data_IF_884216335101
#
_entry.id   IF_884216335101
#
_cell.length_a   1.000
_cell.length_b   1.000
_cell.length_c   1.000
_cell.angle_alpha   90.00
_cell.angle_beta   90.00
_cell.angle_gamma   90.00
#
_symmetry.space_group_name_H-M   'P 1'
#
loop_
_entity.id
_entity.type
_entity.pdbx_description
1 polymer ?
#
# COMPACT_ATOMS: atom_id res chain seq x y z
N UNK A 1 -56.63 27.11 -48.72
CA UNK A 1 -55.26 27.46 -47.74
C UNK A 1 -55.11 26.99 -46.61
N UNK A 2 -53.47 25.97 -46.97
CA UNK A 2 -53.37 25.12 -45.91
C UNK A 2 -52.14 25.81 -45.18
N UNK A 3 -52.23 26.08 -43.74
CA UNK A 3 -50.95 26.33 -42.85
C UNK A 3 -50.05 25.01 -42.79
N UNK A 4 -48.85 25.02 -42.80
CA UNK A 4 -48.03 24.57 -42.32
C UNK A 4 -47.67 24.59 -41.17
N UNK A 5 -47.57 23.81 -40.18
CA UNK A 5 -47.21 24.14 -38.60
C UNK A 5 -45.61 22.95 -39.30
N UNK A 6 -44.56 24.17 -38.74
CA UNK A 6 -43.34 24.32 -38.46
C UNK A 6 -43.19 23.49 -37.07
N UNK A 7 -42.94 22.06 -36.93
CA UNK A 7 -42.25 21.75 -35.84
C UNK A 7 -41.44 21.90 -35.65
N UNK A 8 -40.61 23.25 -34.45
CA UNK A 8 -39.53 23.42 -34.28
C UNK A 8 -38.69 21.92 -33.49
N UNK A 9 -38.27 21.71 -34.03
CA UNK A 9 -37.19 20.21 -33.07
C UNK A 9 -36.66 21.18 -31.91
N UNK A 10 -36.92 21.05 -31.07
CA UNK A 10 -36.18 21.63 -29.88
C UNK A 10 -35.15 20.86 -29.95
N UNK A 11 -33.62 21.17 -30.48
CA UNK A 11 -32.31 20.36 -30.03
C UNK A 11 -32.08 20.45 -28.53
N UNK A 12 -31.87 19.58 -28.07
CA UNK A 12 -31.77 18.85 -26.63
C UNK A 12 -30.83 19.62 -26.75
N UNK A 13 -30.10 19.99 -25.96
CA UNK A 13 -28.78 20.72 -25.06
C UNK A 13 -28.03 19.62 -25.22
N UNK A 14 -26.36 18.90 -25.98
CA UNK A 14 -25.69 18.42 -25.07
C UNK A 14 -25.79 17.79 -24.30
N UNK A 15 -26.28 16.76 -23.67
CA UNK A 15 -26.39 16.31 -22.51
C UNK A 15 -25.00 16.18 -22.21
N UNK A 16 -24.32 16.52 -20.68
CA UNK A 16 -22.76 15.86 -20.85
C UNK A 16 -22.64 14.25 -20.38
N UNK A 17 -21.89 13.67 -20.81
CA UNK A 17 -21.60 12.75 -21.18
C UNK A 17 -20.93 11.56 -19.63
N UNK A 18 -22.22 10.77 -19.23
CA UNK A 18 -21.78 11.03 -17.33
C UNK A 18 -20.01 10.10 -17.67
N UNK A 19 -19.66 9.56 -18.40
CA UNK A 19 -18.23 8.57 -18.56
C UNK A 19 -16.86 9.98 -18.09
N UNK A 20 -17.23 10.76 -19.37
CA UNK A 20 -16.54 12.03 -19.45
C UNK A 20 -16.58 12.80 -18.11
N UNK A 21 -17.47 12.75 -17.51
CA UNK A 21 -17.26 13.64 -15.90
C UNK A 21 -16.57 12.75 -14.92
N UNK A 22 -17.36 11.79 -15.05
CA UNK A 22 -16.36 10.73 -14.19
C UNK A 22 -15.08 10.62 -14.26
N UNK A 23 -14.45 10.94 -15.21
CA UNK A 23 -12.84 10.53 -16.13
C UNK A 23 -12.78 11.97 -15.28
N UNK A 24 -13.05 13.09 -15.82
CA UNK A 24 -12.68 14.89 -15.35
C UNK A 24 -12.93 14.46 -13.89
N UNK A 25 -13.38 14.17 -13.29
CA UNK A 25 -13.54 13.98 -11.59
C UNK A 25 -12.00 12.98 -10.81
N UNK A 26 -12.02 11.92 -11.25
CA UNK A 26 -10.91 10.95 -11.31
C UNK A 26 -9.43 11.84 -11.36
N UNK A 27 -9.39 12.63 -12.22
CA UNK A 27 -8.17 12.91 -12.58
C UNK A 27 -8.20 14.13 -11.87
N UNK A 28 -9.43 14.95 -11.28
CA UNK A 28 -8.83 15.78 -10.07
C UNK A 28 -9.07 15.55 -8.74
N UNK A 29 -9.25 13.90 -8.77
CA UNK A 29 -9.11 13.73 -7.24
C UNK A 29 -7.38 12.62 -7.45
N UNK A 30 -6.81 12.26 -8.61
CA UNK A 30 -5.56 12.00 -8.77
C UNK A 30 -4.70 13.57 -8.29
N UNK A 31 -5.16 14.91 -8.74
CA UNK A 31 -4.45 15.53 -8.65
C UNK A 31 -4.52 16.50 -6.93
N UNK A 32 -5.36 16.31 -6.25
CA UNK A 32 -5.40 16.87 -4.59
C UNK A 32 -4.78 15.31 -4.25
N UNK A 33 -4.85 13.97 -4.59
CA UNK A 33 -3.99 13.15 -3.63
C UNK A 33 -2.18 13.45 -3.42
N UNK A 34 -1.92 14.23 -5.08
CA UNK A 34 -0.50 14.36 -5.70
C UNK A 34 -0.13 15.63 -4.73
N UNK A 35 -0.77 16.72 -4.81
CA UNK A 35 -1.17 17.09 -3.94
C UNK A 35 -0.81 17.62 -1.91
N UNK A 36 -1.26 16.10 -1.75
CA UNK A 36 -1.06 15.15 0.00
C UNK A 36 -1.99 15.95 0.32
N UNK A 37 -3.52 15.93 -0.11
CA UNK A 37 -5.04 16.16 -0.04
C UNK A 37 -5.92 15.20 -0.22
N UNK A 38 -5.50 14.00 0.56
CA UNK A 38 -6.21 12.16 0.00
C UNK A 38 -7.76 12.76 0.68
N UNK A 39 -8.34 13.68 1.81
CA UNK A 39 -9.46 13.28 2.03
C UNK A 39 -10.32 13.88 0.45
N UNK A 40 -9.97 15.46 0.11
CA UNK A 40 -10.24 15.91 -0.96
C UNK A 40 -10.29 14.57 -2.51
N UNK A 41 -9.06 14.29 -2.46
CA UNK A 41 -8.83 12.99 -3.75
C UNK A 41 -10.47 12.10 -3.31
N UNK A 42 -10.33 11.83 -1.84
CA UNK A 42 -11.37 10.13 -1.68
C UNK A 42 -12.72 10.82 -2.44
N UNK A 43 -12.98 12.38 -1.96
CA UNK A 43 -14.72 12.94 -2.67
C UNK A 43 -14.94 13.23 -3.92
N UNK A 44 -13.80 13.34 -4.41
CA UNK A 44 -13.96 13.75 -5.89
C UNK A 44 -13.45 12.36 -6.53
N UNK A 45 -13.13 11.19 -6.32
CA UNK A 45 -13.49 9.24 -6.21
C UNK A 45 -15.15 9.52 -6.23
N UNK A 46 -15.59 9.77 -5.29
CA UNK A 46 -17.11 9.21 -4.81
C UNK A 46 -18.01 10.05 -5.97
N UNK A 47 -17.39 11.10 -6.19
CA UNK A 47 -18.03 12.15 -7.16
C UNK A 47 -17.89 10.92 -9.15
N UNK A 48 -16.81 10.70 -9.10
CA UNK A 48 -16.53 9.98 -10.02
C UNK A 48 -17.30 8.54 -10.45
N UNK A 49 -17.51 7.62 -8.96
CA UNK A 49 -18.16 7.04 -8.86
C UNK A 49 -19.96 7.20 -9.26
N UNK A 50 -20.77 8.49 -8.83
CA UNK A 50 -21.56 8.88 -9.08
C UNK A 50 -22.39 8.84 -10.37
N UNK A 51 -21.25 9.39 -11.09
CA UNK A 51 -20.74 9.97 -12.54
C UNK A 51 -21.36 8.57 -13.54
N UNK A 52 -20.10 7.41 -13.00
CA UNK A 52 -20.37 6.31 -13.64
C UNK A 52 -19.50 5.26 -12.48
N UNK A 53 -20.75 4.31 -12.16
CA UNK A 53 -20.65 3.43 -11.32
C UNK A 53 -19.67 1.93 -11.59
N UNK A 54 -19.11 1.84 -12.40
CA UNK A 54 -18.50 1.13 -13.57
C UNK A 54 -16.72 1.48 -13.64
N UNK A 55 -16.41 2.73 -13.47
CA UNK A 55 -15.20 3.32 -13.45
C UNK A 55 -14.23 2.82 -12.28
N UNK A 56 -13.57 2.04 -13.33
CA UNK A 56 -12.59 1.12 -12.31
C UNK A 56 -11.14 1.62 -11.86
N UNK A 57 -11.02 3.05 -12.99
CA UNK A 57 -10.00 3.19 -12.20
C UNK A 57 -10.49 4.00 -10.61
N UNK A 58 -11.23 4.86 -11.00
CA UNK A 58 -11.71 5.60 -9.63
C UNK A 58 -12.21 4.49 -8.42
N UNK A 59 -12.74 3.59 -8.75
CA UNK A 59 -13.17 2.17 -7.97
C UNK A 59 -11.73 2.06 -7.50
N UNK A 60 -10.94 1.73 -8.35
CA UNK A 60 -9.75 1.31 -7.50
C UNK A 60 -8.72 2.13 -6.58
N UNK A 61 -8.59 3.10 -7.22
CA UNK A 61 -8.21 4.34 -6.61
C UNK A 61 -8.54 4.93 -5.37
N UNK A 62 -9.74 5.33 -4.89
CA UNK A 62 -10.62 4.85 -3.86
C UNK A 62 -10.20 4.13 -2.80
N UNK A 63 -10.05 3.08 -3.18
CA UNK A 63 -9.31 1.58 -2.23
C UNK A 63 -8.46 1.90 -2.39
N UNK A 64 -7.47 2.69 -2.66
CA UNK A 64 -6.19 3.22 -2.36
C UNK A 64 -5.90 4.03 -1.68
N UNK A 65 -6.93 4.95 -1.54
CA UNK A 65 -6.77 6.16 -0.52
C UNK A 65 -7.04 6.11 0.75
N UNK A 66 -7.55 4.61 0.93
CA UNK A 66 -8.24 4.43 2.09
C UNK A 66 -7.21 3.50 2.70
N UNK A 67 -6.65 2.80 1.85
CA UNK A 67 -5.10 2.18 2.28
C UNK A 67 -4.65 3.43 3.09
N UNK A 68 -4.02 4.27 2.21
CA UNK A 68 -3.19 4.97 2.34
C UNK A 68 -3.53 5.94 4.29
N UNK A 69 -4.61 5.90 4.13
CA UNK A 69 -5.31 5.87 5.39
C UNK A 69 -4.95 5.01 6.85
N UNK A 70 -4.63 3.77 6.14
CA UNK A 70 -4.34 2.98 6.83
C UNK A 70 -2.83 3.04 7.36
N UNK A 71 -2.08 3.05 6.20
CA UNK A 71 -0.43 3.17 6.16
C UNK A 71 -0.25 3.39 7.63
N UNK A 72 -0.98 4.35 8.66
CA UNK A 72 -0.58 4.78 9.62
C UNK A 72 0.75 6.28 9.30
N UNK A 73 0.88 6.50 8.19
CA UNK A 73 1.55 7.78 7.63
C UNK A 73 0.84 8.92 8.53
N UNK A 74 -0.27 9.56 8.41
CA UNK A 74 -0.63 10.31 8.69
C UNK A 74 -1.20 10.26 9.95
N UNK A 75 -2.07 9.48 11.00
CA UNK A 75 -1.67 9.37 12.13
C UNK A 75 -2.15 7.85 12.72
N UNK A 76 -1.54 7.58 13.71
CA UNK A 76 -2.35 5.99 13.95
C UNK A 76 -3.61 6.03 14.76
N UNK A 77 -4.67 5.40 13.95
CA UNK A 77 -6.40 5.32 14.40
C UNK A 77 -6.55 6.68 13.25
N UNK A 78 -6.18 7.15 12.12
CA UNK A 78 -6.81 7.85 11.73
C UNK A 78 -8.34 7.26 11.08
N UNK A 79 -9.31 8.11 11.41
CA UNK A 79 -10.53 7.58 11.47
C UNK A 79 -11.33 7.80 9.97
N UNK A 80 -10.08 7.94 8.90
CA UNK A 80 -10.64 8.03 7.47
C UNK A 80 -9.96 6.36 6.99
N UNK A 81 -9.49 5.46 8.14
CA UNK A 81 -8.80 4.16 7.87
C UNK A 81 -10.13 3.66 7.54
N UNK A 82 -10.50 2.89 6.90
CA UNK A 82 -11.63 2.17 7.09
C UNK A 82 -11.22 1.09 5.94
N UNK A 83 -10.89 -0.03 6.07
CA UNK A 83 -10.66 -1.30 5.25
C UNK A 83 -11.71 -2.30 4.78
N UNK A 84 -13.03 -2.04 5.60
CA UNK A 84 -14.35 -2.53 4.59
C UNK A 84 -14.64 -1.69 3.25
N UNK A 85 -14.57 -0.22 3.50
CA UNK A 85 -14.77 0.74 2.27
C UNK A 85 -13.56 -0.30 1.18
N UNK A 86 -12.10 0.00 1.52
CA UNK A 86 -11.52 -0.16 0.80
C UNK A 86 -11.65 -0.89 0.06
N UNK A 87 -12.09 -2.87 1.22
CA UNK A 87 -12.13 -3.65 0.27
C UNK A 87 -13.32 -3.94 -0.80
N UNK A 88 -14.85 -3.26 -0.26
CA UNK A 88 -15.99 -2.86 -0.72
C UNK A 88 -15.76 -2.14 -2.44
N UNK A 89 -14.50 -1.14 -2.50
CA UNK A 89 -14.24 -0.49 -3.26
C UNK A 89 -13.43 -1.03 -4.49
N UNK A 90 -12.52 -2.34 -3.96
CA UNK A 90 -11.48 -3.14 -4.70
C UNK A 90 -12.24 -4.58 -5.55
N UNK A 91 -13.40 -4.70 -4.78
CA UNK A 91 -14.09 -5.96 -5.23
C UNK A 91 -14.90 -5.23 -5.73
N UNK A 92 -15.25 -3.99 -6.13
CA UNK A 92 -16.60 -3.26 -7.25
C UNK A 92 -15.23 -3.35 -8.62
N UNK A 93 -13.75 -2.69 -8.33
CA UNK A 93 -13.37 -3.08 -9.53
C UNK A 93 -13.53 -4.27 -10.42
N UNK A 94 -12.78 -5.25 -9.29
CA UNK A 94 -12.85 -6.75 -10.00
C UNK A 94 -13.59 -7.42 -10.19
N UNK A 95 -15.31 -6.75 -10.19
CA UNK A 95 -16.39 -7.13 -10.65
C UNK A 95 -16.22 -6.64 -12.27
N UNK A 96 -16.33 -5.56 -12.17
CA UNK A 96 -16.09 -4.70 -13.56
C UNK A 96 -14.89 -5.42 -14.66
N UNK A 97 -13.70 -5.54 -13.80
CA UNK A 97 -12.50 -5.75 -15.00
C UNK A 97 -12.25 -6.79 -13.89
N UNK A 98 -12.31 -8.35 -13.68
CA UNK A 98 -11.55 -9.37 -13.22
C UNK A 98 -10.51 -9.29 -13.34
N UNK A 99 -9.60 -9.22 -14.83
CA UNK A 99 -8.09 -9.00 -15.11
C UNK A 99 -7.26 -7.69 -14.65
N UNK A 100 -7.94 -6.81 -13.60
CA UNK A 100 -7.25 -5.88 -13.15
C UNK A 100 -6.12 -6.46 -11.93
N UNK A 101 -4.97 -6.38 -12.32
CA UNK A 101 -3.75 -7.26 -11.68
C UNK A 101 -3.39 -6.09 -10.41
N UNK A 102 -3.76 -5.02 -10.22
CA UNK A 102 -3.20 -4.32 -9.72
C UNK A 102 -4.34 -3.83 -8.14
N UNK A 103 -5.58 -4.43 -8.81
CA UNK A 103 -7.10 -4.23 -7.89
C UNK A 103 -6.74 -5.90 -7.10
N UNK A 104 -6.42 -7.08 -7.44
CA UNK A 104 -6.00 -8.03 -7.03
C UNK A 104 -5.03 -7.86 -5.72
N UNK A 105 -3.50 -7.12 -6.18
CA UNK A 105 -2.88 -6.76 -5.45
C UNK A 105 -3.05 -6.28 -4.14
N UNK A 106 -3.50 -5.61 -4.41
CA UNK A 106 -4.30 -4.44 -3.58
C UNK A 106 -5.76 -5.16 -2.64
N UNK A 107 -6.21 -6.27 -3.21
CA UNK A 107 -7.05 -6.63 -2.52
C UNK A 107 -6.16 -7.35 -1.81
N UNK A 108 -5.46 -8.33 -1.65
CA UNK A 108 -4.09 -8.89 -0.90
C UNK A 108 -3.63 -8.09 0.38
N UNK A 109 -3.02 -7.11 -0.09
CA UNK A 109 -3.02 -6.11 0.91
C UNK A 109 -4.22 -5.90 1.92
N UNK A 110 -5.06 -5.83 1.84
CA UNK A 110 -6.22 -5.51 2.27
C UNK A 110 -6.56 -6.77 3.51
N UNK A 111 -6.70 -7.91 2.83
CA UNK A 111 -6.59 -9.40 3.47
C UNK A 111 -5.79 -9.57 4.65
N UNK A 112 -4.34 -8.68 4.12
CA UNK A 112 -2.86 -8.69 5.23
C UNK A 112 -3.62 -8.04 6.69
N UNK A 113 -3.60 -6.40 6.11
CA UNK A 113 -4.37 -5.84 7.35
C UNK A 113 -5.55 -6.52 8.00
N UNK A 114 -6.27 -6.91 7.47
CA UNK A 114 -7.70 -7.60 8.08
C UNK A 114 -7.11 -8.94 9.10
N UNK A 115 -6.13 -9.07 8.95
CA UNK A 115 -5.03 -10.75 9.34
C UNK A 115 -6.14 -11.52 8.50
N UNK A 116 -6.35 -11.53 7.55
CA UNK A 116 -7.01 -12.71 6.47
C UNK A 116 -6.17 -13.19 5.51
N UNK A 117 -5.34 -13.94 6.61
CA UNK A 117 -3.85 -14.15 5.98
C UNK A 117 -4.03 -15.17 4.67
N UNK A 118 -4.97 -16.19 4.81
CA UNK A 118 -5.09 -17.74 3.91
C UNK A 118 -6.07 -16.86 2.50
N UNK A 119 -6.88 -15.81 2.59
CA UNK A 119 -7.77 -15.40 1.79
C UNK A 119 -6.43 -14.42 1.01
N UNK A 120 -5.63 -13.79 1.71
CA UNK A 120 -4.51 -13.37 1.01
C UNK A 120 -3.30 -13.78 0.00
N UNK A 121 -3.11 -15.21 0.92
CA UNK A 121 -2.53 -16.25 -0.26
C UNK A 121 -2.95 -16.97 -1.40
N UNK A 122 -4.57 -16.54 -1.05
CA UNK A 122 -5.40 -17.57 -2.28
C UNK A 122 -5.62 -16.14 -3.52
N UNK A 123 -5.35 -15.06 -3.23
CA UNK A 123 -5.61 -13.87 -4.31
C UNK A 123 -3.97 -13.66 -4.97
N UNK A 124 -3.09 -13.49 -3.88
CA UNK A 124 -2.02 -13.03 -4.37
C UNK A 124 -0.77 -14.58 -5.36
N UNK A 125 -1.34 -15.76 -4.73
CA UNK A 125 -0.27 -17.01 -5.45
C UNK A 125 -0.47 -16.79 -7.45
N UNK A 126 -1.48 -16.59 -7.51
CA UNK A 126 -1.86 -16.98 -9.30
C UNK A 126 -1.42 -15.45 -9.61
N UNK A 127 -1.46 -14.48 -9.09
CA UNK A 127 -0.63 -12.97 -9.41
C UNK A 127 0.73 -13.08 -9.57
N UNK A 128 1.24 -13.93 -8.93
CA UNK A 128 2.72 -13.90 -9.04
C UNK A 128 3.20 -14.79 -10.21
N UNK A 129 2.34 -15.44 -10.73
CA UNK A 129 2.36 -16.49 -11.74
C UNK A 129 2.13 -15.84 -13.09
N UNK A 130 1.35 -14.32 -13.08
CA UNK A 130 0.96 -13.89 -14.16
C UNK A 130 1.87 -12.96 -14.80
N UNK A 131 2.45 -13.45 -16.32
CA UNK A 131 3.59 -12.89 -17.07
C UNK A 131 2.96 -11.58 -17.33
N UNK A 132 1.48 -11.09 -17.62
CA UNK A 132 1.59 -9.87 -17.74
C UNK A 132 1.25 -8.96 -16.66
N UNK A 133 1.72 -9.44 -15.31
CA UNK A 133 1.56 -8.46 -14.46
C UNK A 133 3.29 -7.76 -13.80
N UNK A 134 3.54 -6.59 -14.41
CA UNK A 134 4.86 -6.23 -14.98
C UNK A 134 5.85 -5.85 -13.07
N UNK A 135 4.68 -5.44 -12.35
CA UNK A 135 4.91 -5.63 -10.95
C UNK A 135 5.16 -6.67 -10.30
N UNK A 136 5.48 -8.07 -10.49
CA UNK A 136 5.06 -8.99 -9.85
C UNK A 136 5.59 -8.90 -8.51
N UNK A 137 7.51 -8.72 -8.32
CA UNK A 137 7.57 -8.46 -6.97
C UNK A 137 7.14 -7.69 -6.19
N UNK A 138 5.80 -7.07 -6.11
CA UNK A 138 4.56 -6.31 -5.21
C UNK A 138 3.94 -7.82 -4.73
N UNK A 139 3.47 -8.48 -5.88
CA UNK A 139 2.54 -9.49 -5.62
C UNK A 139 3.43 -10.81 -4.68
N UNK A 140 4.87 -10.84 -5.37
CA UNK A 140 5.48 -11.93 -4.53
C UNK A 140 6.27 -11.30 -2.68
N UNK A 141 6.26 -9.43 -2.52
CA UNK A 141 6.21 -9.17 -1.33
C UNK A 141 4.87 -9.46 -0.33
N UNK A 142 3.84 -9.11 -1.26
CA UNK A 142 3.04 -9.46 -0.47
C UNK A 142 1.90 -11.20 0.17
N UNK A 143 2.03 -11.68 -0.91
CA UNK A 143 2.40 -13.57 -0.62
C UNK A 143 3.52 -13.55 0.39
N UNK A 144 4.46 -13.11 0.43
CA UNK A 144 5.44 -13.74 1.39
C UNK A 144 5.36 -13.05 2.60
N UNK A 145 4.84 -12.16 2.59
CA UNK A 145 4.61 -11.44 4.13
C UNK A 145 3.21 -11.70 4.15
N UNK A 146 1.67 -12.46 3.98
CA UNK A 146 1.05 -12.93 4.29
C UNK A 146 1.48 -14.26 4.83
N UNK A 147 2.29 -15.37 3.89
CA UNK A 147 2.81 -16.65 4.54
C UNK A 147 3.51 -16.39 5.93
N UNK A 148 4.69 -15.67 5.95
CA UNK A 148 5.32 -15.04 7.43
C UNK A 148 4.01 -14.92 8.27
N UNK A 149 3.18 -14.21 8.44
CA UNK A 149 2.05 -13.72 9.52
C UNK A 149 0.73 -15.05 9.97
N UNK A 150 0.88 -16.06 8.69
CA UNK A 150 0.05 -17.09 8.56
C UNK A 150 0.80 -18.28 9.22
N UNK A 151 2.17 -18.01 9.67
CA UNK A 151 3.22 -18.83 10.07
C UNK A 151 3.68 -19.77 9.27
N UNK A 152 3.80 -19.42 8.09
CA UNK A 152 4.43 -20.26 6.75
C UNK A 152 5.77 -19.95 6.59
N UNK A 153 6.54 -19.91 7.69
CA UNK A 153 7.76 -18.55 7.55
C UNK A 153 8.84 -19.05 6.91
N UNK A 154 9.40 -20.11 6.63
CA UNK A 154 10.06 -21.25 5.35
C UNK A 154 9.64 -20.69 4.16
N UNK A 155 8.10 -21.16 3.69
CA UNK A 155 8.02 -20.64 2.49
C UNK A 155 7.86 -18.75 2.14
N UNK A 156 7.50 -18.16 3.47
CA UNK A 156 7.39 -16.70 3.01
C UNK A 156 8.74 -16.08 3.09
N UNK A 157 9.83 -16.57 3.71
CA UNK A 157 11.45 -16.08 3.16
C UNK A 157 11.33 -16.11 2.11
N UNK A 158 11.39 -17.69 1.36
CA UNK A 158 11.19 -18.05 -0.50
C UNK A 158 10.64 -17.05 -1.11
N UNK A 159 9.29 -16.64 -1.00
CA UNK A 159 8.39 -15.73 -1.80
C UNK A 159 9.14 -14.34 -1.43
N UNK A 160 9.29 -13.87 -0.42
CA UNK A 160 10.41 -12.57 -0.29
C UNK A 160 11.69 -12.37 -0.58
N UNK A 161 12.62 -13.78 -0.66
CA UNK A 161 13.70 -13.70 -2.08
C UNK A 161 13.55 -13.09 -3.15
N UNK A 162 12.29 -13.87 -3.78
CA UNK A 162 11.72 -13.89 -4.95
C UNK A 162 11.04 -11.62 -5.16
N UNK A 163 10.90 -11.59 -4.26
CA UNK A 163 10.44 -9.85 -4.51
C UNK A 163 11.22 -8.70 -4.30
N UNK A 164 12.59 -9.52 -3.76
CA UNK A 164 13.79 -8.58 -3.30
C UNK A 164 14.39 -8.66 -4.71
N UNK A 165 14.27 -9.78 -5.25
CA UNK A 165 14.85 -9.39 -7.04
C UNK A 165 15.01 -7.98 -7.62
N UNK A 166 13.87 -7.72 -7.00
CA UNK A 166 14.00 -5.94 -7.35
C UNK A 166 14.38 -4.88 -6.02
N UNK A 167 15.99 -4.72 -6.49
CA UNK A 167 16.51 -3.94 -5.34
C UNK A 167 16.27 -2.87 -4.72
N UNK A 168 15.20 -2.11 -5.52
CA UNK A 168 14.60 -0.73 -4.97
C UNK A 168 13.74 -0.77 -4.02
N UNK A 169 12.89 -2.41 -4.05
CA UNK A 169 11.79 -2.18 -3.13
C UNK A 169 12.16 -2.60 -2.12
N UNK A 170 11.98 -1.59 -0.82
CA UNK A 170 12.97 -1.30 0.69
C UNK A 170 11.60 -1.78 1.49
N UNK A 171 10.73 -2.07 1.20
CA UNK A 171 9.73 -2.86 1.88
C UNK A 171 9.34 -4.66 1.54
N UNK A 172 10.33 -4.90 0.57
CA UNK A 172 10.15 -6.65 0.40
C UNK A 172 11.73 -6.56 1.20
N UNK A 173 12.47 -6.07 1.07
CA UNK A 173 13.78 -6.20 2.29
C UNK A 173 13.26 -5.95 3.16
N UNK A 174 12.53 -5.20 4.04
CA UNK A 174 12.33 -4.46 5.16
C UNK A 174 11.34 -6.31 5.94
N UNK A 175 10.68 -6.56 5.08
CA UNK A 175 9.63 -7.68 5.74
C UNK A 175 10.64 -8.75 5.33
N UNK A 176 11.71 -9.36 4.62
CA UNK A 176 12.36 -9.97 4.87
C UNK A 176 13.52 -10.49 5.59
N UNK A 177 14.03 -8.68 6.14
CA UNK A 177 14.33 -9.22 7.67
C UNK A 177 13.78 -9.34 8.59
N UNK A 178 12.77 -9.16 9.07
CA UNK A 178 11.55 -9.30 10.11
C UNK A 178 11.46 -10.74 9.79
N UNK A 179 11.44 -11.49 8.63
CA UNK A 179 10.99 -13.04 8.48
C UNK A 179 12.64 -13.54 8.71
N UNK A 180 13.53 -13.31 8.74
CA UNK A 180 14.65 -13.90 9.41
C UNK A 180 15.32 -13.52 10.24
N UNK A 181 14.94 -12.48 11.50
CA UNK A 181 14.85 -11.89 12.90
C UNK A 181 13.57 -13.04 13.38
N UNK A 182 12.68 -13.31 12.77
CA UNK A 182 11.55 -14.58 13.44
C UNK A 182 11.92 -16.07 13.49
N UNK A 183 12.99 -16.33 12.54
CA UNK A 183 13.92 -17.39 12.30
C UNK A 183 14.51 -17.44 13.30
N UNK A 184 15.00 -16.60 13.87
CA UNK A 184 16.58 -16.48 14.63
C UNK A 184 17.67 -16.36 13.67
N UNK A 185 17.74 -16.10 12.54
CA UNK A 185 18.99 -15.49 11.47
C UNK A 185 19.30 -14.47 11.90
N UNK A 186 19.93 -13.53 12.97
CA UNK A 186 19.82 -12.32 13.26
C UNK A 186 21.02 -11.55 11.93
N UNK A 187 21.75 -12.54 10.99
CA UNK A 187 23.13 -11.89 10.49
C UNK A 187 22.16 -11.97 9.09
N UNK A 188 21.27 -12.57 8.52
CA UNK A 188 20.53 -12.50 7.69
C UNK A 188 19.60 -11.13 7.55
N UNK A 189 18.70 -11.41 9.11
CA UNK A 189 18.40 -10.15 9.20
C UNK A 189 18.86 -8.81 8.90
N UNK A 190 19.69 -8.52 9.71
CA UNK A 190 20.53 -7.18 9.49
C UNK A 190 21.22 -6.79 8.26
N UNK A 191 21.15 -8.08 7.20
CA UNK A 191 21.86 -7.93 5.63
C UNK A 191 20.80 -7.17 5.25
N UNK A 192 19.60 -7.79 5.41
CA UNK A 192 18.17 -7.51 4.42
C UNK A 192 17.85 -6.02 4.99
N UNK A 193 17.80 -5.78 6.28
CA UNK A 193 17.00 -4.55 6.88
C UNK A 193 18.44 -3.81 6.42
N UNK A 194 19.50 -3.68 5.79
CA UNK A 194 20.59 -3.06 5.82
C UNK A 194 20.36 -2.44 4.27
N UNK A 195 19.86 -3.23 3.24
CA UNK A 195 19.53 -3.43 2.20
C UNK A 195 18.21 -2.27 1.88
N UNK A 196 17.54 -2.25 3.22
CA UNK A 196 16.19 -1.91 2.98
C UNK A 196 16.36 -0.07 3.23
N UNK A 197 17.28 0.13 4.30
CA UNK A 197 17.50 1.47 4.58
C UNK A 197 18.50 1.58 3.88
N UNK A 198 19.07 0.97 2.86
CA UNK A 198 19.83 1.95 1.70
C UNK A 198 19.65 2.05 0.42
N UNK A 199 18.31 1.85 0.52
CA UNK A 199 17.85 2.51 -1.19
C UNK A 199 17.47 4.14 -1.18
N UNK A 200 18.23 4.23 -2.41
CA UNK A 200 17.95 5.82 -2.45
C UNK A 200 16.80 6.36 -3.03
N UNK A 201 15.90 6.63 -2.18
CA UNK A 201 14.28 6.74 -2.54
C UNK A 201 14.32 7.62 -1.01
N UNK A 202 13.01 8.38 -1.15
CA UNK A 202 12.58 9.01 -0.17
C UNK A 202 11.28 8.28 0.37
N UNK A 203 10.55 7.20 -0.41
CA UNK A 203 9.40 6.44 0.65
C UNK A 203 10.39 5.44 1.35
N UNK A 204 11.29 5.08 0.97
CA UNK A 204 12.40 4.15 1.63
C UNK A 204 13.11 4.71 2.68
N UNK A 205 13.98 5.67 2.93
CA UNK A 205 14.51 6.86 3.14
C UNK A 205 13.77 6.90 5.19
N UNK A 206 12.36 7.45 4.47
CA UNK A 206 11.81 7.66 5.49
C UNK A 206 10.97 6.25 6.02
N UNK A 207 11.09 4.95 6.05
CA UNK A 207 10.50 3.81 6.41
C UNK A 207 11.06 3.69 7.71
N UNK A 208 10.39 4.27 8.24
CA UNK A 208 11.34 4.31 9.78
C UNK A 208 10.99 2.72 10.95
N UNK A 209 10.16 2.04 10.39
CA UNK A 209 10.16 0.70 10.77
C UNK A 209 11.29 -0.11 10.58
N UNK A 210 11.48 0.12 9.27
CA UNK A 210 13.19 -0.68 8.59
C UNK A 210 14.15 0.04 9.72
N UNK A 211 14.32 0.89 10.20
CA UNK A 211 15.36 1.97 10.96
C UNK A 211 15.36 0.94 12.55
N UNK A 212 13.96 0.96 13.11
CA UNK A 212 13.32 0.71 14.07
C UNK A 212 14.24 -0.84 14.68
N UNK A 213 13.65 -2.27 13.28
CA UNK A 213 14.28 -3.01 13.46
C UNK A 213 15.32 -3.36 13.24
N UNK A 214 16.44 -3.19 12.17
CA UNK A 214 17.72 -2.88 12.03
C UNK A 214 18.15 -2.80 13.66
N UNK A 215 17.75 -1.73 14.08
CA UNK A 215 18.31 -1.18 15.62
C UNK A 215 18.29 -2.78 16.65
N UNK A 216 16.73 -3.43 16.75
CA UNK A 216 16.49 -4.32 17.44
C UNK A 216 17.60 -5.56 17.19
N UNK A 217 17.79 -5.86 15.71
CA UNK A 217 18.57 -6.92 15.40
C UNK A 217 20.17 -6.50 15.99
N UNK A 218 20.41 -5.31 15.69
CA UNK A 218 21.75 -4.99 16.47
C UNK A 218 22.39 -5.35 17.69
N UNK A 219 21.22 -4.76 18.33
CA UNK A 219 21.08 -4.99 20.00
C UNK A 219 21.29 -5.82 20.31
N UNK A 220 20.11 -7.37 19.94
CA UNK A 220 20.36 -8.47 20.04
C UNK A 220 21.39 -9.35 19.76
N UNK A 221 22.56 -8.35 18.90
CA UNK A 221 23.53 -9.10 18.23
C UNK A 221 25.19 -8.27 19.43
N UNK A 222 24.49 -7.62 19.83
CA UNK A 222 25.71 -7.07 21.07
C UNK A 222 26.24 -5.71 20.41
N UNK A 223 26.20 -5.34 18.65
CA UNK A 223 26.36 -3.86 18.34
C UNK A 223 25.48 -2.73 18.64
N UNK A 224 25.99 -2.60 19.82
CA UNK A 224 24.95 -1.63 21.27
C UNK A 224 25.26 -0.08 20.40
N UNK A 225 26.30 -0.16 19.58
CA UNK A 225 26.93 1.26 19.17
C UNK A 225 25.92 1.65 17.88
N UNK A 226 26.19 0.61 17.40
CA UNK A 226 25.50 0.62 15.72
C UNK A 226 23.49 0.67 15.76
N UNK A 227 23.69 -0.16 17.26
CA UNK A 227 21.84 -0.05 17.31
C UNK A 227 21.77 1.14 17.88
N UNK A 228 22.45 2.19 18.53
CA UNK A 228 21.79 3.25 19.19
C UNK A 228 21.93 4.46 17.85
N UNK A 229 22.98 3.95 17.44
CA UNK A 229 22.83 4.85 15.79
C UNK A 229 21.58 4.95 14.83
N UNK A 230 20.87 3.61 14.66
CA UNK A 230 19.88 3.79 14.50
C UNK A 230 19.15 3.79 15.11
N UNK A 231 18.60 3.64 16.21
CA UNK A 231 16.98 4.35 17.56
C UNK A 231 17.25 5.47 17.28
N UNK A 232 18.21 6.14 16.96
CA UNK A 232 18.89 7.89 16.69
C UNK A 232 18.49 7.98 15.28
N UNK A 233 18.34 7.51 14.75
CA UNK A 233 17.99 7.48 13.17
C UNK A 233 16.31 7.49 12.68
N UNK A 234 15.82 6.31 13.86
CA UNK A 234 14.33 5.90 13.71
C UNK A 234 13.19 7.17 14.57
N UNK A 235 14.07 7.44 15.73
CA UNK A 235 13.45 8.81 16.35
C UNK A 235 13.65 10.11 15.44
N UNK A 236 14.04 10.33 14.93
CA UNK A 236 14.56 11.57 14.18
C UNK A 236 13.55 11.81 12.85
N UNK A 237 13.35 10.32 12.18
CA UNK A 237 12.40 10.54 11.06
C UNK A 237 10.97 10.61 11.33
N UNK A 238 10.37 10.40 12.55
CA UNK A 238 9.66 10.77 13.02
C UNK A 238 9.52 11.11 14.81
N UNK A 239 9.54 11.77 15.39
CA UNK A 239 9.42 11.62 17.05
C UNK A 239 8.21 11.33 17.37
N UNK A 240 6.98 11.83 17.03
CA UNK A 240 5.50 12.02 17.25
C UNK A 240 5.39 11.07 16.82
N UNK A 241 5.72 9.89 16.18
CA UNK A 241 4.91 8.23 15.41
C UNK A 241 4.44 7.26 16.45
N UNK A 242 4.55 6.13 16.39
CA UNK A 242 4.55 5.30 17.60
C UNK A 242 5.72 4.69 17.08
N UNK A 243 6.61 4.51 16.37
CA UNK A 243 7.85 4.01 16.02
C UNK A 243 9.23 5.06 16.84
N UNK A 244 8.86 6.34 16.29
CA UNK A 244 9.28 7.23 17.14
C UNK A 244 9.82 7.53 18.82
N UNK A 245 8.86 7.38 19.13
CA UNK A 245 8.43 6.94 21.08
C UNK A 245 8.83 5.51 21.55
N UNK A 246 8.94 4.62 20.80
CA UNK A 246 9.44 3.26 20.51
C UNK A 246 11.36 3.31 20.69
N UNK A 247 11.09 3.88 19.74
CA UNK A 247 12.74 4.22 19.58
C UNK A 247 13.27 5.47 20.52
N UNK A 248 12.80 6.17 21.02
CA UNK A 248 13.39 7.49 22.08
C UNK A 248 13.44 6.26 23.30
N UNK A 249 12.51 5.26 23.34
CA UNK A 249 12.39 4.71 25.10
C UNK A 249 13.39 3.68 24.77
N UNK A 250 13.94 3.11 23.79
CA UNK A 250 14.98 2.04 23.74
C UNK A 250 16.60 2.40 23.88
N UNK A 251 16.11 4.10 23.21
CA UNK A 251 17.88 4.74 23.13
C UNK A 251 18.25 4.72 25.00
N UNK A 252 16.99 5.14 25.43
CA UNK A 252 16.91 5.30 27.06
C UNK A 252 17.48 4.23 27.74
N UNK A 253 17.28 2.93 27.22
CA UNK A 253 18.21 1.86 27.51
C UNK A 253 19.15 0.95 27.23
N UNK A 254 19.85 1.67 26.45
CA UNK A 254 21.13 1.29 26.05
C UNK A 254 22.33 2.07 26.83
N UNK A 255 23.19 1.30 27.38
CA UNK A 255 24.10 2.11 27.95
C UNK A 255 25.08 2.76 27.24
#
# INVERSE_FOLDING_TARGET
MALAACHGGQAEAPGVNPQRQSEAEYDVARDYFYKGQPRLALDHCRRAIQFDDENTKALYFASTIHLFFCSGRLELGDPDCRLEDAEGYVRRALRVDPGFREAKNTLGQIFILEKKYSEAIAVLEPLTKDPAFESSFLAWGNLGWAQVLAGQLDIGIESLKKATTEPRFCVGHYRLGVAYEKRGNLAAAEEALTHAVSVEAAECQSLQSAWEERARVRQRSGKLAEARADFEKCRDLSADSTAGKACALELARIP
#
